data_IF_556759368863
#
_entry.id   IF_556759368863
#
_cell.length_a   1.000
_cell.length_b   1.000
_cell.length_c   1.000
_cell.angle_alpha   90.00
_cell.angle_beta   90.00
_cell.angle_gamma   90.00
#
_symmetry.space_group_name_H-M   'P 1'
#
loop_
_entity.id
_entity.type
_entity.pdbx_description
1 polymer ?
#
# COMPACT_ATOMS: atom_id res chain seq x y z
N UNK A 1 4.26 17.57 -22.51
CA UNK A 1 4.57 16.65 -21.32
C UNK A 1 4.82 15.29 -21.25
N UNK A 2 5.43 14.49 -21.98
CA UNK A 2 5.50 13.11 -22.42
C UNK A 2 5.15 12.05 -20.99
N UNK A 3 4.27 11.53 -21.28
CA UNK A 3 3.89 10.19 -20.60
C UNK A 3 4.45 9.22 -21.05
N UNK A 4 5.97 8.95 -20.02
CA UNK A 4 6.41 7.40 -20.21
C UNK A 4 5.74 6.49 -19.81
N UNK A 5 4.88 6.01 -20.25
CA UNK A 5 4.28 4.50 -20.51
C UNK A 5 5.48 3.45 -19.91
N UNK A 6 5.58 3.17 -19.28
CA UNK A 6 6.18 1.53 -18.81
C UNK A 6 5.43 0.57 -19.64
N UNK A 7 5.08 0.57 -20.78
CA UNK A 7 4.77 -0.55 -21.63
C UNK A 7 5.96 -1.34 -21.82
N UNK A 8 5.71 -2.60 -21.13
CA UNK A 8 6.75 -4.16 -21.61
C UNK A 8 6.44 -4.10 -22.68
N UNK A 9 6.94 -3.21 -23.97
CA UNK A 9 6.74 -3.74 -25.07
C UNK A 9 7.75 -2.53 -25.91
N UNK A 10 8.63 -2.82 -26.72
CA UNK A 10 9.54 -2.77 -27.71
C UNK A 10 9.96 -1.79 -28.09
N UNK A 11 11.48 -1.31 -27.96
CA UNK A 11 11.80 0.14 -28.60
C UNK A 11 12.79 -0.60 -29.60
N UNK A 12 13.19 -0.17 -30.80
CA UNK A 12 13.81 -0.78 -31.61
C UNK A 12 15.44 -0.24 -31.51
N UNK A 13 16.03 -1.05 -31.22
CA UNK A 13 17.98 -0.15 -31.41
C UNK A 13 18.14 -0.96 -32.49
N UNK A 14 19.01 -0.21 -33.50
CA UNK A 14 19.99 -1.15 -34.45
C UNK A 14 21.13 -2.89 -34.33
N UNK A 15 21.02 -3.32 -35.39
CA UNK A 15 21.88 -4.57 -35.57
C UNK A 15 22.82 -5.19 -35.01
N UNK A 16 23.99 -4.82 -34.67
CA UNK A 16 25.04 -4.55 -34.01
C UNK A 16 24.86 -4.48 -32.10
N UNK A 17 23.75 -3.89 -31.86
CA UNK A 17 22.93 -4.45 -30.47
C UNK A 17 22.33 -5.41 -30.07
N UNK A 18 22.21 -6.29 -31.30
CA UNK A 18 21.09 -7.01 -31.29
C UNK A 18 21.19 -8.55 -30.27
N UNK A 19 22.43 -9.14 -30.30
CA UNK A 19 23.03 -10.11 -29.25
C UNK A 19 22.98 -9.71 -27.87
N UNK A 20 23.21 -7.89 -27.37
CA UNK A 20 23.03 -7.83 -26.35
C UNK A 20 21.27 -7.47 -25.67
N UNK A 21 20.75 -6.91 -26.89
CA UNK A 21 19.23 -6.45 -26.61
C UNK A 21 18.46 -7.39 -26.42
N UNK A 22 19.00 -8.60 -27.29
CA UNK A 22 18.29 -9.75 -26.29
C UNK A 22 18.47 -10.14 -25.21
N UNK A 23 19.51 -10.24 -24.75
CA UNK A 23 19.77 -11.05 -23.29
C UNK A 23 19.18 -9.92 -22.34
N UNK A 24 19.38 -8.52 -22.66
CA UNK A 24 18.29 -7.55 -22.02
C UNK A 24 16.64 -7.62 -21.91
N UNK A 25 16.63 -8.00 -23.20
CA UNK A 25 15.14 -7.94 -23.16
C UNK A 25 14.69 -9.80 -22.48
N UNK A 26 15.47 -10.58 -22.70
CA UNK A 26 15.02 -11.91 -21.74
C UNK A 26 15.18 -11.69 -20.49
N UNK A 27 16.17 -11.50 -19.70
CA UNK A 27 16.25 -10.66 -18.08
C UNK A 27 14.88 -9.82 -18.18
N UNK A 28 14.63 -8.78 -18.69
CA UNK A 28 13.36 -7.75 -18.68
C UNK A 28 12.31 -8.93 -18.67
N UNK A 29 12.13 -9.25 -19.72
CA UNK A 29 10.79 -10.17 -19.33
C UNK A 29 10.22 -10.82 -18.24
N UNK A 30 11.99 -11.61 -18.16
CA UNK A 30 11.68 -12.61 -17.16
C UNK A 30 11.89 -12.53 -16.27
N UNK A 31 11.86 -10.87 -15.49
CA UNK A 31 11.62 -10.30 -14.30
C UNK A 31 10.50 -9.83 -13.86
N UNK A 32 9.15 -9.24 -15.05
CA UNK A 32 8.32 -8.95 -14.98
C UNK A 32 7.44 -10.22 -14.78
N UNK A 33 8.10 -11.54 -15.08
CA UNK A 33 7.68 -12.79 -15.09
C UNK A 33 7.59 -12.86 -13.68
N UNK A 34 8.42 -12.93 -13.03
CA UNK A 34 8.59 -13.42 -11.47
C UNK A 34 8.30 -12.34 -10.80
N UNK A 35 7.72 -10.68 -11.42
CA UNK A 35 7.19 -10.22 -10.14
C UNK A 35 5.26 -10.42 -10.40
N UNK A 36 5.01 -10.56 -11.59
CA UNK A 36 3.52 -11.54 -11.72
C UNK A 36 3.23 -12.20 -11.03
N UNK A 37 4.35 -13.22 -10.85
CA UNK A 37 4.04 -14.49 -9.94
C UNK A 37 3.95 -14.64 -8.81
N UNK A 38 4.52 -13.58 -8.61
CA UNK A 38 5.08 -12.59 -6.97
C UNK A 38 3.80 -12.20 -6.47
N UNK A 39 2.92 -11.33 -7.29
CA UNK A 39 2.31 -10.81 -7.29
C UNK A 39 0.49 -11.59 -7.22
N UNK A 40 0.70 -12.57 -7.65
CA UNK A 40 -0.26 -13.50 -7.93
C UNK A 40 -0.30 -14.46 -6.25
N UNK A 41 0.89 -14.76 -6.03
CA UNK A 41 0.81 -15.30 -5.07
C UNK A 41 0.05 -14.47 -3.89
N UNK A 42 0.41 -13.31 -3.55
CA UNK A 42 -0.35 -12.28 -2.75
C UNK A 42 -1.17 -12.18 -3.18
N UNK A 43 -1.92 -12.05 -4.02
CA UNK A 43 -2.93 -11.39 -4.05
C UNK A 43 -4.30 -12.96 -3.65
N UNK A 44 -3.72 -13.58 -4.34
CA UNK A 44 -4.62 -15.21 -3.84
C UNK A 44 -4.28 -15.63 -2.45
N UNK A 45 -3.61 -14.78 -1.32
CA UNK A 45 -3.39 -15.02 -0.04
C UNK A 45 -2.20 -16.39 0.10
N UNK A 46 -1.80 -16.88 -1.06
CA UNK A 46 -0.98 -17.77 -0.94
C UNK A 46 0.20 -17.70 0.03
N UNK A 47 0.49 -16.58 -0.36
CA UNK A 47 1.71 -15.81 0.33
C UNK A 47 1.20 -14.41 0.77
N UNK A 48 2.11 -14.01 2.32
CA UNK A 48 1.55 -12.48 2.92
C UNK A 48 2.75 -11.38 2.72
N UNK A 49 3.75 -12.23 2.44
CA UNK A 49 5.06 -11.29 2.79
C UNK A 49 5.86 -10.96 1.19
N UNK A 50 5.95 -9.79 1.37
CA UNK A 50 7.14 -9.74 -0.41
C UNK A 50 7.76 -10.26 -1.05
N UNK A 51 8.57 -10.33 0.42
CA UNK A 51 10.09 -11.52 0.42
C UNK A 51 9.70 -12.76 0.10
N UNK A 52 8.71 -13.27 0.80
CA UNK A 52 8.90 -14.83 0.06
C UNK A 52 7.78 -15.01 -1.14
N UNK A 53 6.85 -14.20 -0.76
CA UNK A 53 6.19 -14.45 -2.82
C UNK A 53 7.62 -14.38 -3.95
N UNK A 54 8.30 -13.24 -3.81
CA UNK A 54 9.34 -13.18 -4.83
C UNK A 54 10.11 -14.30 -4.41
N UNK A 55 10.50 -15.02 -3.29
CA UNK A 55 11.70 -16.28 -3.24
C UNK A 55 10.97 -17.21 -3.82
N UNK A 56 9.82 -17.45 -3.94
CA UNK A 56 8.62 -18.45 -4.00
C UNK A 56 8.59 -18.89 -5.36
N UNK A 57 8.60 -17.19 -6.27
CA UNK A 57 8.55 -17.12 -7.69
C UNK A 57 9.30 -17.52 -8.38
N UNK A 58 10.80 -16.57 -8.26
CA UNK A 58 12.40 -17.17 -8.72
C UNK A 58 12.71 -18.18 -8.73
N UNK A 59 12.43 -19.08 -7.64
CA UNK A 59 12.36 -20.78 -7.58
C UNK A 59 11.48 -21.14 -8.71
N UNK A 60 10.13 -21.48 -8.16
CA UNK A 60 9.30 -21.85 -9.45
C UNK A 60 9.96 -21.79 -10.87
N UNK A 61 10.50 -20.51 -11.28
CA UNK A 61 11.08 -20.20 -12.41
C UNK A 61 12.82 -20.26 -12.69
N UNK A 62 12.98 -20.92 -11.42
CA UNK A 62 14.35 -21.40 -11.90
C UNK A 62 15.60 -20.18 -11.75
N UNK A 63 15.07 -19.23 -11.46
CA UNK A 63 16.40 -17.94 -11.81
C UNK A 63 16.95 -17.60 -10.10
N UNK A 64 17.90 -16.90 -9.82
CA UNK A 64 18.45 -16.72 -8.46
C UNK A 64 18.57 -14.86 -8.11
N UNK A 65 17.69 -13.98 -9.48
CA UNK A 65 17.58 -12.94 -8.73
C UNK A 65 16.07 -12.37 -8.86
N UNK A 66 15.96 -11.54 -8.10
CA UNK A 66 14.36 -11.01 -7.35
C UNK A 66 13.98 -9.54 -7.60
N UNK A 67 12.77 -9.66 -8.76
CA UNK A 67 12.32 -8.10 -8.15
C UNK A 67 12.34 -7.34 -7.24
N UNK A 68 11.98 -5.78 -7.54
CA UNK A 68 11.88 -4.87 -6.02
C UNK A 68 10.37 -5.27 -5.97
N UNK A 69 10.36 -4.55 -4.89
CA UNK A 69 8.67 -4.72 -4.19
C UNK A 69 7.60 -3.76 -4.89
N UNK A 70 8.16 -2.40 -5.40
CA UNK A 70 7.60 -1.76 -6.64
C UNK A 70 7.22 -2.48 -7.66
N UNK A 71 8.06 -3.20 -8.14
CA UNK A 71 7.48 -3.97 -9.72
C UNK A 71 6.44 -4.94 -9.28
N UNK A 72 6.58 -5.67 -8.15
CA UNK A 72 5.84 -6.79 -7.66
C UNK A 72 4.21 -6.04 -6.96
N UNK A 73 4.52 -4.72 -6.59
CA UNK A 73 3.24 -3.78 -6.24
C UNK A 73 2.57 -3.18 -7.46
N UNK A 74 3.08 -2.88 -8.57
CA UNK A 74 2.50 -2.52 -10.07
C UNK A 74 1.63 -3.75 -10.27
N UNK A 75 2.02 -4.99 -10.61
CA UNK A 75 1.60 -6.14 -11.44
C UNK A 75 0.67 -7.21 -10.17
N UNK A 76 0.55 -6.78 -8.83
CA UNK A 76 -0.33 -6.74 -8.00
C UNK A 76 -1.69 -6.03 -8.29
N UNK A 77 -1.24 -4.88 -8.08
CA UNK A 77 -2.40 -3.59 -8.97
C UNK A 77 -3.15 -4.06 -10.34
N UNK A 78 -2.63 -4.58 -11.16
CA UNK A 78 -2.82 -4.60 -12.11
C UNK A 78 -3.48 -5.96 -11.96
N UNK A 79 -3.57 -7.18 -11.61
CA UNK A 79 -4.24 -8.23 -11.04
C UNK A 79 -5.24 -8.21 -10.39
N UNK A 80 -5.40 -7.28 -9.28
CA UNK A 80 -6.65 -6.80 -8.78
C UNK A 80 -7.62 -6.10 -9.60
N UNK A 81 -6.66 -4.99 -10.61
CA UNK A 81 -8.02 -4.68 -11.43
C UNK A 81 -8.70 -5.29 -12.58
N UNK A 82 -7.78 -6.26 -12.77
CA UNK A 82 -8.27 -7.57 -13.85
C UNK A 82 -9.01 -8.10 -13.67
N UNK A 83 -9.25 -8.58 -11.83
CA UNK A 83 -9.80 -9.75 -11.41
C UNK A 83 -10.85 -8.89 -10.74
N UNK A 84 -11.28 -7.91 -10.25
CA UNK A 84 -12.15 -6.92 -9.22
C UNK A 84 -12.78 -5.96 -9.85
N UNK A 85 -12.34 -5.58 -11.80
CA UNK A 85 -12.95 -4.93 -12.08
C UNK A 85 -13.73 -3.46 -11.87
N UNK A 86 -15.10 -2.62 -11.90
CA UNK A 86 -15.73 -1.77 -11.55
C UNK A 86 -15.24 -2.11 -10.14
N UNK A 87 -16.40 -2.94 -9.67
CA UNK A 87 -16.42 -2.66 -8.57
C UNK A 87 -15.49 -2.71 -7.39
N UNK A 88 -14.33 -2.37 -8.15
CA UNK A 88 -12.89 -2.31 -6.89
C UNK A 88 -12.97 -0.55 -7.05
N UNK A 89 -13.11 -0.30 -7.78
CA UNK A 89 -13.39 1.67 -7.91
C UNK A 89 -14.19 1.82 -6.85
N UNK A 90 -15.56 1.64 -6.88
CA UNK A 90 -16.58 1.83 -5.72
C UNK A 90 -16.29 1.38 -4.65
N UNK A 91 -15.84 0.34 -4.13
CA UNK A 91 -15.08 -0.28 -2.85
C UNK A 91 -14.22 0.85 -2.73
N UNK A 92 -12.89 1.20 -3.61
CA UNK A 92 -11.88 2.17 -2.95
C UNK A 92 -12.53 3.55 -2.15
N UNK A 93 -13.98 4.15 -3.36
CA UNK A 93 -14.53 5.58 -2.85
C UNK A 93 -14.97 5.38 -1.21
N UNK A 94 -15.78 3.98 -1.06
CA UNK A 94 -16.44 3.27 0.16
C UNK A 94 -15.72 3.78 1.40
N UNK A 95 -14.35 3.15 0.91
CA UNK A 95 -13.18 2.64 1.91
C UNK A 95 -12.83 4.57 2.20
N UNK A 96 -12.43 5.37 1.19
CA UNK A 96 -12.11 6.68 1.82
C UNK A 96 -13.29 7.37 2.54
N UNK A 97 -14.26 7.30 1.70
CA UNK A 97 -15.36 8.00 2.94
C UNK A 97 -15.74 7.21 4.31
N UNK A 98 -15.36 5.82 4.29
CA UNK A 98 -15.15 5.71 6.04
C UNK A 98 -14.24 6.21 6.53
N UNK A 99 -12.79 5.98 5.89
CA UNK A 99 -11.34 6.60 6.63
C UNK A 99 -12.01 8.38 6.88
N UNK A 100 -12.47 8.57 6.21
CA UNK A 100 -13.06 10.79 6.07
C UNK A 100 -14.18 10.39 7.46
N UNK A 101 -15.18 9.51 7.53
CA UNK A 101 -15.62 9.60 8.91
C UNK A 101 -14.90 9.62 9.95
N UNK A 102 -13.93 8.73 10.23
CA UNK A 102 -13.29 8.14 11.54
C UNK A 102 -12.29 9.07 11.74
N UNK A 103 -11.52 9.78 10.31
CA UNK A 103 -10.59 10.76 10.78
C UNK A 103 -11.27 11.61 11.35
N UNK A 104 -12.39 12.55 11.02
CA UNK A 104 -13.40 13.84 11.36
C UNK A 104 -13.46 13.62 12.72
N UNK A 105 -13.33 12.63 13.45
CA UNK A 105 -14.08 12.24 14.81
C UNK A 105 -12.30 12.21 16.03
N UNK A 106 -11.59 11.75 14.88
CA UNK A 106 -10.08 11.64 15.44
C UNK A 106 -9.38 12.92 15.33
N UNK A 107 -9.72 14.46 15.09
CA UNK A 107 -9.22 15.44 14.07
C UNK A 107 -8.34 15.72 15.10
N UNK A 108 -8.19 15.97 16.06
CA UNK A 108 -6.94 16.22 17.38
C UNK A 108 -6.42 16.23 17.10
N UNK A 109 -5.91 14.47 16.82
CA UNK A 109 -4.84 13.69 17.08
C UNK A 109 -4.01 13.49 15.54
N UNK A 110 -4.53 14.35 14.76
CA UNK A 110 -3.81 14.70 13.31
C UNK A 110 -3.65 13.27 12.78
N UNK A 111 -4.84 13.09 12.15
CA UNK A 111 -5.07 11.39 11.68
C UNK A 111 -4.60 11.52 10.39
N UNK A 112 -3.57 11.12 9.42
CA UNK A 112 -3.57 10.71 8.40
C UNK A 112 -3.85 9.06 8.10
N UNK A 113 -4.03 9.40 6.64
CA UNK A 113 -4.89 7.90 5.98
C UNK A 113 -3.22 7.83 5.25
N UNK A 114 -2.91 6.34 5.28
CA UNK A 114 -1.81 5.80 4.86
C UNK A 114 -2.04 4.60 3.87
N UNK A 115 -1.36 3.88 3.69
CA UNK A 115 -1.43 2.52 2.75
C UNK A 115 -1.79 2.19 1.70
N UNK A 116 -2.95 1.06 1.18
CA UNK A 116 -3.75 0.59 0.11
C UNK A 116 -4.47 2.09 -0.42
N UNK A 117 -5.53 2.23 0.71
CA UNK A 117 -6.63 3.32 0.41
C UNK A 117 -6.04 4.25 0.45
N UNK A 118 -5.05 4.94 0.57
CA UNK A 118 -4.50 6.23 0.33
C UNK A 118 -3.95 5.96 -1.06
N UNK A 119 -3.17 5.11 -1.69
CA UNK A 119 -2.50 5.15 -2.95
C UNK A 119 -3.55 4.70 -3.85
N UNK A 120 -4.61 4.08 -3.45
CA UNK A 120 -5.12 3.89 -4.74
C UNK A 120 -5.39 1.99 -4.83
N UNK A 121 -4.53 1.57 -4.28
CA UNK A 121 -4.14 0.42 -4.87
C UNK A 121 -4.77 -0.83 -4.10
N UNK A 122 -6.24 -0.58 -3.59
CA UNK A 122 -6.51 -1.50 -2.79
C UNK A 122 -6.91 -2.70 -3.31
N UNK A 123 -7.04 -4.06 -2.53
CA UNK A 123 -7.24 -5.34 -3.06
C UNK A 123 -7.99 -5.99 -2.52
N UNK A 124 -8.89 -7.26 -2.45
CA UNK A 124 -9.66 -8.12 -2.05
C UNK A 124 -9.37 -8.24 -0.68
N UNK A 125 -10.11 -7.80 0.70
CA UNK A 125 -9.19 -8.17 2.10
C UNK A 125 -8.02 -6.57 2.21
N UNK A 126 -8.41 -5.98 1.72
CA UNK A 126 -7.38 -4.62 2.06
C UNK A 126 -7.67 -3.74 3.32
N UNK A 127 -7.25 -3.30 4.03
CA UNK A 127 -7.49 -2.33 5.60
C UNK A 127 -7.55 -1.07 4.81
N UNK A 128 -8.42 -0.18 5.87
CA UNK A 128 -7.80 1.14 6.33
C UNK A 128 -7.54 1.51 7.24
N UNK A 129 -5.88 2.05 6.34
CA UNK A 129 -4.68 2.04 7.57
C UNK A 129 -5.10 3.97 7.76
N UNK A 130 -4.57 4.31 9.32
CA UNK A 130 -4.44 5.29 9.36
C UNK A 130 -3.27 5.84 10.35
N UNK A 131 -2.61 6.47 10.78
CA UNK A 131 -1.32 6.87 11.21
C UNK A 131 -1.86 8.21 12.12
N UNK A 132 -1.91 8.20 13.68
CA UNK A 132 -1.99 8.91 14.44
C UNK A 132 -0.58 8.79 15.41
N UNK A 133 -0.90 10.53 15.92
CA UNK A 133 0.79 10.57 16.93
C UNK A 133 0.20 11.25 17.86
N UNK A 134 0.41 10.43 19.05
CA UNK A 134 -0.30 10.84 20.29
C UNK A 134 0.08 9.43 21.50
N UNK A 135 1.10 10.28 22.70
CA UNK A 135 1.42 9.56 23.52
C UNK A 135 0.99 9.02 24.77
N UNK A 136 -0.74 8.97 24.42
CA UNK A 136 -2.04 8.45 25.79
C UNK A 136 -3.02 7.75 24.63
N UNK A 137 -2.44 6.17 24.62
CA UNK A 137 -3.99 5.97 23.25
C UNK A 137 -4.78 5.47 23.73
N UNK A 138 -5.47 5.42 25.10
CA UNK A 138 -6.08 5.13 25.82
C UNK A 138 -7.41 6.36 25.07
N UNK A 139 -6.61 7.62 25.28
CA UNK A 139 -7.54 8.92 24.70
C UNK A 139 -8.27 8.82 23.24
N UNK A 140 -7.66 7.84 22.29
CA UNK A 140 -8.23 7.35 20.87
C UNK A 140 -8.93 6.76 21.05
N UNK A 141 -8.52 5.14 21.87
CA UNK A 141 -9.74 4.24 22.33
C UNK A 141 -11.05 5.24 23.11
N UNK A 142 -10.96 5.90 23.88
CA UNK A 142 -12.29 6.04 24.52
C UNK A 142 -13.17 7.01 23.63
N UNK A 143 -12.64 7.63 22.41
CA UNK A 143 -13.62 8.38 21.44
C UNK A 143 -13.80 7.35 20.17
N UNK A 144 -13.31 6.09 20.15
CA UNK A 144 -13.42 5.31 19.65
C UNK A 144 -14.52 4.00 19.72
N UNK A 145 -14.58 4.26 20.88
CA UNK A 145 -15.58 3.07 21.73
C UNK A 145 -16.96 3.68 21.49
N UNK A 146 -17.52 4.84 21.25
CA UNK A 146 -18.90 4.79 21.09
C UNK A 146 -19.39 5.02 19.85
N UNK A 147 -18.37 4.52 18.91
CA UNK A 147 -18.84 4.68 16.77
C UNK A 147 -18.87 3.25 16.75
N UNK A 148 -17.44 2.57 17.14
CA UNK A 148 -17.08 1.43 15.91
C UNK A 148 -16.53 0.08 17.11
N UNK A 149 -16.63 -1.09 16.51
CA UNK A 149 -16.26 -2.26 16.80
C UNK A 149 -14.89 -2.42 17.14
N UNK A 150 -14.48 -2.24 18.24
CA UNK A 150 -13.03 -2.50 18.35
C UNK A 150 -13.17 -4.07 18.38
N UNK A 151 -12.15 -4.91 17.63
CA UNK A 151 -11.61 -6.03 17.50
C UNK A 151 -10.47 -7.01 18.19
N UNK A 152 -9.26 -5.84 17.89
CA UNK A 152 -8.07 -5.84 18.92
C UNK A 152 -7.28 -4.67 19.17
N UNK A 153 -6.72 -4.78 20.00
CA UNK A 153 -5.62 -3.68 20.03
C UNK A 153 -4.04 -4.47 20.51
N UNK A 154 -3.15 -3.75 19.96
CA UNK A 154 -1.89 -4.49 20.52
C UNK A 154 -0.65 -3.64 21.15
N UNK A 155 0.23 -3.79 21.41
CA UNK A 155 1.46 -3.20 21.11
C UNK A 155 2.27 -3.74 20.37
N UNK A 156 2.95 -3.27 19.34
CA UNK A 156 3.94 -3.55 18.63
C UNK A 156 5.55 -2.91 18.44
N UNK A 157 6.99 -3.74 18.47
CA UNK A 157 8.05 -3.17 18.89
C UNK A 157 8.62 -3.45 17.06
N UNK A 158 9.04 -2.58 16.58
CA UNK A 158 10.22 -2.80 15.08
C UNK A 158 11.29 -2.70 15.43
N UNK A 159 12.31 -2.93 15.05
CA UNK A 159 13.80 -2.71 15.23
C UNK A 159 14.03 -1.94 13.84
N UNK A 160 14.09 -0.82 13.17
CA UNK A 160 14.54 0.19 12.02
C UNK A 160 15.65 0.83 12.27
N UNK A 161 16.90 0.32 11.97
CA UNK A 161 18.04 0.88 11.79
C UNK A 161 18.36 0.61 13.22
N UNK A 162 18.48 -0.29 13.81
CA UNK A 162 18.99 -0.76 14.99
C UNK A 162 18.25 0.23 16.21
N UNK A 163 17.42 1.00 15.94
CA UNK A 163 16.31 1.73 17.18
C UNK A 163 15.06 1.03 17.06
N UNK A 164 14.67 0.59 18.29
CA UNK A 164 13.11 0.23 19.07
C UNK A 164 12.45 1.42 17.83
N UNK A 165 11.45 1.19 17.49
CA UNK A 165 9.90 1.71 16.98
C UNK A 165 9.13 0.75 17.49
N UNK A 166 8.17 1.93 18.58
CA UNK A 166 7.08 0.84 19.36
C UNK A 166 5.63 2.07 18.97
N UNK A 167 5.02 1.04 18.61
CA UNK A 167 3.63 1.64 18.03
C UNK A 167 2.12 0.84 18.56
N UNK A 168 1.06 1.69 19.28
CA UNK A 168 -0.10 1.16 19.47
C UNK A 168 -1.00 0.49 18.66
N UNK A 169 -1.48 -0.51 17.79
CA UNK A 169 -2.30 -0.43 17.10
C UNK A 169 -3.87 -0.53 17.16
N UNK A 170 -4.83 -0.71 17.06
CA UNK A 170 -6.29 -1.08 17.25
C UNK A 170 -6.90 -1.18 15.80
N UNK A 171 -7.32 -2.08 15.66
CA UNK A 171 -7.98 -2.66 14.95
C UNK A 171 -9.30 -2.96 15.39
N UNK A 172 -9.95 -1.89 14.37
CA UNK A 172 -11.48 -1.67 14.46
C UNK A 172 -12.63 -2.17 13.19
N UNK A 173 -13.60 -2.67 13.04
CA UNK A 173 -15.03 -2.77 11.96
C UNK A 173 -15.83 -1.60 12.29
N UNK A 174 -15.36 -0.90 11.03
CA UNK A 174 -16.59 0.08 10.77
C UNK A 174 -17.85 0.16 10.50
N UNK A 175 -18.38 1.13 10.50
CA UNK A 175 -20.30 0.73 10.59
C UNK A 175 -20.30 0.07 9.05
N UNK A 176 -19.66 0.81 7.87
CA UNK A 176 -19.75 0.03 6.30
C UNK A 176 -18.90 -0.91 6.52
N UNK A 177 -18.97 -2.00 7.77
CA UNK A 177 -18.25 -3.35 7.45
C UNK A 177 -16.76 -3.28 7.05
N UNK A 178 -16.22 -2.49 7.03
CA UNK A 178 -14.60 -2.41 6.80
C UNK A 178 -13.71 -2.25 7.86
N UNK A 179 -12.94 -3.06 7.53
CA UNK A 179 -11.55 -3.40 8.70
C UNK A 179 -10.82 -1.81 8.40
N UNK A 180 -10.43 -1.49 9.53
CA UNK A 180 -9.53 -0.21 9.87
C UNK A 180 -8.72 -0.86 10.66
N UNK A 181 -7.46 -0.36 10.48
CA UNK A 181 -5.95 0.10 11.71
C UNK A 181 -5.54 1.16 11.84
N UNK A 182 -5.91 1.79 13.10
CA UNK A 182 -5.01 2.71 13.25
C UNK A 182 -3.94 2.77 14.27
N UNK A 183 -3.44 3.49 13.72
CA UNK A 183 -1.23 2.89 14.09
C UNK A 183 -1.26 4.37 14.85
N UNK A 184 -1.32 3.95 16.50
CA UNK A 184 -0.66 5.29 17.38
C UNK A 184 0.55 5.13 17.70
N UNK A 185 1.41 5.85 17.10
CA UNK A 185 2.58 6.49 17.22
C UNK A 185 3.18 7.48 18.51
N UNK A 186 4.32 7.41 19.17
CA UNK A 186 4.83 8.96 20.17
C UNK A 186 4.37 10.28 18.98
N UNK A 187 3.95 10.78 19.62
CA UNK A 187 3.98 12.28 19.19
C UNK A 187 5.14 13.01 19.05
N UNK A 188 6.37 12.70 19.50
CA UNK A 188 7.62 12.86 18.74
C UNK A 188 7.81 12.29 17.13
N UNK A 189 7.13 11.28 16.94
CA UNK A 189 7.63 10.49 15.43
C UNK A 189 6.71 11.62 14.49
N UNK A 190 5.44 13.32 14.80
CA UNK A 190 4.76 13.72 14.27
C UNK A 190 5.68 14.57 13.07
N UNK A 191 5.64 14.24 11.80
CA UNK A 191 6.62 15.18 10.80
C UNK A 191 7.83 14.36 10.58
N UNK A 192 8.04 13.41 11.20
CA UNK A 192 9.03 12.43 10.67
C UNK A 192 8.96 12.03 9.18
N UNK A 193 9.84 12.16 8.28
CA UNK A 193 9.73 11.76 7.13
C UNK A 193 9.88 10.08 6.66
N UNK A 194 8.87 9.03 6.34
CA UNK A 194 9.26 7.75 6.07
C UNK A 194 9.22 7.74 4.75
N UNK A 195 10.05 6.36 4.51
CA UNK A 195 9.88 5.71 3.58
C UNK A 195 9.24 4.66 2.97
N UNK A 196 7.90 4.54 2.13
CA UNK A 196 7.82 3.40 1.69
C UNK A 196 8.28 2.05 1.44
N UNK A 197 8.50 1.29 2.25
CA UNK A 197 8.94 -0.07 1.80
C UNK A 197 8.63 -0.76 0.56
N UNK A 198 7.76 -0.52 -0.07
CA UNK A 198 6.70 -1.14 -1.24
C UNK A 198 7.37 -0.30 -2.26
N UNK A 199 7.24 1.28 -2.37
CA UNK A 199 7.69 1.91 -3.63
C UNK A 199 8.79 2.71 -3.47
N UNK A 200 9.30 2.56 -2.35
CA UNK A 200 10.51 3.48 -2.19
C UNK A 200 10.69 5.36 -2.00
N UNK A 201 8.85 5.66 -2.14
CA UNK A 201 9.23 7.21 -1.87
C UNK A 201 8.69 7.17 -0.54
N UNK A 202 8.46 9.02 -0.44
CA UNK A 202 8.11 9.32 0.93
C UNK A 202 6.62 9.09 1.08
N UNK A 203 6.02 8.56 2.58
CA UNK A 203 4.93 8.02 2.96
C UNK A 203 4.07 9.54 3.34
N UNK A 204 4.04 10.28 2.35
CA UNK A 204 2.88 11.56 2.66
C UNK A 204 1.43 10.96 3.17
N UNK A 205 0.59 10.38 2.70
CA UNK A 205 -0.84 10.17 3.15
C UNK A 205 -1.39 10.86 3.06
N UNK A 206 -2.67 11.20 3.79
CA UNK A 206 -3.34 12.10 3.34
C UNK A 206 -4.28 12.69 5.02
N UNK A 207 -3.94 14.18 5.20
CA UNK A 207 -4.76 14.30 5.86
C UNK A 207 -6.50 14.88 5.92
N UNK A 208 -7.23 14.84 6.79
CA UNK A 208 -8.43 15.04 6.69
C UNK A 208 -9.16 16.13 5.39
N UNK A 209 -8.16 17.29 4.89
CA UNK A 209 -8.78 18.04 4.19
C UNK A 209 -8.36 18.27 2.55
N UNK A 210 -7.32 17.30 2.84
CA UNK A 210 -6.92 16.52 1.41
C UNK A 210 -7.74 15.48 1.39
N UNK A 211 -8.03 14.54 2.04
CA UNK A 211 -9.13 13.15 1.34
C UNK A 211 -10.23 13.88 1.70
N UNK A 212 -10.92 15.20 1.94
CA UNK A 212 -12.10 15.47 1.68
C UNK A 212 -12.23 16.51 0.38
N UNK A 213 -11.13 16.95 0.05
CA UNK A 213 -10.95 17.40 -1.55
C UNK A 213 -10.58 16.14 -2.76
N UNK A 214 -9.56 15.10 -1.90
CA UNK A 214 -9.56 14.08 -2.54
C UNK A 214 -11.00 13.23 -3.48
N UNK A 215 -11.83 13.68 -2.38
CA UNK A 215 -13.55 12.87 -2.54
C UNK A 215 -14.39 13.64 -3.00
N UNK A 216 -14.18 15.10 -3.24
CA UNK A 216 -15.28 16.10 -4.53
C UNK A 216 -14.71 15.91 -5.70
N UNK A 217 -13.07 15.87 -6.00
CA UNK A 217 -12.30 16.26 -6.73
C UNK A 217 -12.29 15.08 -7.82
N UNK A 218 -11.86 13.87 -7.38
CA UNK A 218 -10.77 12.75 -7.85
C UNK A 218 -11.11 11.43 -7.07
N UNK A 219 -12.36 10.95 -6.49
CA UNK A 219 -12.40 10.08 -5.87
C UNK A 219 -11.38 8.82 -5.52
N UNK A 220 -11.44 8.72 -6.77
CA UNK A 220 -10.18 6.80 -7.40
C UNK A 220 -9.08 7.33 -7.44
N UNK A 221 -8.30 8.34 -7.66
CA UNK A 221 -7.17 8.93 -7.94
C UNK A 221 -5.65 7.97 -7.22
N UNK A 222 -5.16 7.17 -8.01
CA UNK A 222 -3.86 6.60 -7.31
C UNK A 222 -3.02 7.70 -7.05
N UNK A 223 -2.30 7.13 -6.12
CA UNK A 223 -1.10 7.91 -6.04
C UNK A 223 0.19 6.79 -5.83
N UNK A 224 0.87 6.53 -6.82
CA UNK A 224 1.86 5.53 -7.33
C UNK A 224 3.48 6.46 -7.78
N UNK A 225 4.35 6.12 -7.34
CA UNK A 225 5.32 7.03 -7.81
C UNK A 225 5.67 6.84 -9.45
N UNK A 226 6.12 7.72 -10.15
CA UNK A 226 6.42 8.15 -11.70
C UNK A 226 7.97 7.28 -11.69
#
# INVERSE_FOLDING_TARGET
MLKKQWNCTKSYLNADLALYGEELNADSDLRCKIAREAATLLYFGAEKEYKQAKLKAANTLGVHFLPSNFEVALELDKIAEETEGPARKERLIQMRKEALKMMKKLKKYGPILIGSVWRGTIRQGSDIDIALYHDVPDEILNVLKSDVKISKTEWTTVTKRGKPETSFHIYVETAGKQMAELVVRSSEEAGCKRKCEIFGDELKGLNVQELERLLKENPAQKFIPV
#
